data_IF_619159712071
#
_entry.id   IF_619159712071
#
_cell.length_a   1.000
_cell.length_b   1.000
_cell.length_c   1.000
_cell.angle_alpha   90.00
_cell.angle_beta   90.00
_cell.angle_gamma   90.00
#
_symmetry.space_group_name_H-M   'P 1'
#
loop_
_entity.id
_entity.type
_entity.pdbx_description
1 polymer ?
#
# COMPACT_ATOMS: atom_id res chain seq x y z
N UNK A 1 6.92 15.57 12.04
CA UNK A 1 6.63 16.37 10.67
C UNK A 1 5.27 15.84 10.28
N UNK A 2 5.20 16.07 8.77
CA UNK A 2 4.13 15.90 8.50
C UNK A 2 4.09 16.58 7.01
N UNK A 3 2.99 15.58 6.35
CA UNK A 3 2.68 16.01 4.76
C UNK A 3 1.37 15.85 5.04
N UNK A 4 0.63 17.10 4.41
CA UNK A 4 -1.18 17.47 4.09
C UNK A 4 -1.14 17.80 2.65
N UNK A 5 -2.00 16.84 2.16
CA UNK A 5 -2.53 17.03 0.58
C UNK A 5 -4.07 17.45 1.12
N UNK A 6 -4.56 18.84 0.71
CA UNK A 6 -5.79 19.51 0.68
C UNK A 6 -6.38 19.79 -0.69
N UNK A 7 -7.27 19.14 -0.61
CA UNK A 7 -8.39 19.36 -2.12
C UNK A 7 -7.53 19.53 -3.22
N UNK A 8 -6.75 18.47 -3.64
CA UNK A 8 -5.88 18.12 -4.62
C UNK A 8 -7.17 18.01 -5.64
N UNK A 9 -7.03 17.96 -6.65
CA UNK A 9 -7.28 18.27 -8.44
C UNK A 9 -6.28 18.05 -9.50
N UNK A 10 -6.07 16.74 -10.38
CA UNK A 10 -5.62 16.48 -11.32
C UNK A 10 -6.32 16.34 -12.37
N UNK A 11 -5.84 16.96 -13.81
CA UNK A 11 -6.61 16.38 -15.23
C UNK A 11 -5.39 16.10 -16.42
N UNK A 12 -5.48 15.55 -16.93
CA UNK A 12 -5.00 15.56 -18.35
C UNK A 12 -5.82 16.08 -19.52
N UNK A 13 -5.66 17.03 -19.94
CA UNK A 13 -6.54 17.70 -20.62
C UNK A 13 -8.21 17.81 -19.85
N UNK A 14 -9.09 17.69 -20.47
CA UNK A 14 -10.52 17.48 -20.26
C UNK A 14 -11.02 16.46 -19.21
N UNK A 15 -9.96 15.05 -19.34
CA UNK A 15 -9.79 13.87 -18.57
C UNK A 15 -9.51 14.10 -17.20
N UNK A 16 -10.54 14.54 -15.75
CA UNK A 16 -10.04 14.54 -14.71
C UNK A 16 -9.47 13.46 -14.04
N UNK A 17 -8.55 12.75 -13.49
CA UNK A 17 -8.21 11.72 -13.10
C UNK A 17 -8.29 11.71 -10.97
N UNK A 18 -7.91 12.92 -10.43
CA UNK A 18 -7.68 12.72 -9.08
C UNK A 18 -9.17 13.94 -9.01
N UNK A 19 -9.73 13.43 -7.60
CA UNK A 19 -11.05 14.81 -7.66
C UNK A 19 -10.60 14.53 -5.93
N UNK A 20 -10.78 16.29 -5.35
CA UNK A 20 -11.00 16.21 -3.91
C UNK A 20 -10.35 15.50 -3.16
N UNK A 21 -8.48 15.36 -3.52
CA UNK A 21 -7.42 14.16 -2.94
C UNK A 21 -7.30 15.20 -1.46
N UNK A 22 -7.56 14.75 -0.62
CA UNK A 22 -7.18 15.40 1.17
C UNK A 22 -7.31 14.49 1.97
N UNK A 23 -5.39 14.26 2.62
CA UNK A 23 -5.44 13.71 3.55
C UNK A 23 -3.91 13.78 4.07
N UNK A 24 -3.46 13.51 5.56
CA UNK A 24 -2.77 13.64 6.39
C UNK A 24 -1.95 13.16 6.54
N UNK A 25 -0.58 12.42 6.60
CA UNK A 25 0.07 11.45 7.01
C UNK A 25 1.05 12.20 7.97
N UNK A 26 1.62 11.52 9.23
CA UNK A 26 2.18 11.70 10.50
C UNK A 26 3.89 11.16 10.17
N UNK A 27 4.63 11.60 11.36
CA UNK A 27 6.07 10.83 11.46
C UNK A 27 5.71 9.47 11.85
N UNK A 28 6.62 8.86 11.50
CA UNK A 28 6.45 7.43 11.75
C UNK A 28 5.49 6.61 11.41
N UNK A 29 4.55 7.40 9.86
CA UNK A 29 3.71 6.34 9.46
C UNK A 29 4.24 5.57 7.93
N UNK A 30 3.54 4.00 8.06
CA UNK A 30 3.46 3.52 6.91
C UNK A 30 2.00 3.35 6.31
N UNK A 31 1.71 4.13 4.80
CA UNK A 31 0.43 3.87 4.44
C UNK A 31 0.51 3.38 2.89
N UNK A 32 -0.18 2.48 2.74
CA UNK A 32 -0.74 1.84 1.66
C UNK A 32 -1.47 2.54 0.96
N UNK A 33 -1.19 2.53 -0.43
CA UNK A 33 -1.98 3.03 -1.50
C UNK A 33 -2.37 1.89 -2.38
N UNK A 34 -3.66 1.46 -2.66
CA UNK A 34 -4.32 0.56 -3.53
C UNK A 34 -5.48 0.81 -4.15
N UNK A 35 -5.57 0.66 -5.65
CA UNK A 35 -6.92 0.36 -6.17
C UNK A 35 -6.23 0.07 -7.74
N UNK A 36 -7.09 -0.66 -8.28
CA UNK A 36 -6.72 -0.92 -10.22
C UNK A 36 -5.69 -0.50 -10.99
N UNK A 37 -5.23 -1.22 -11.76
CA UNK A 37 -4.25 -0.35 -13.34
C UNK A 37 -5.23 0.91 -13.37
N UNK A 38 -4.32 1.80 -14.14
CA UNK A 38 -5.10 3.10 -14.52
C UNK A 38 -5.93 3.74 -14.04
N UNK A 39 -5.98 3.72 -12.06
CA UNK A 39 -6.60 4.56 -11.32
C UNK A 39 -6.36 6.03 -11.07
N UNK A 40 -5.29 5.86 -11.07
CA UNK A 40 -4.59 6.99 -10.97
C UNK A 40 -3.96 7.19 -9.75
N UNK A 41 -2.79 5.97 -9.43
CA UNK A 41 -1.93 5.72 -7.90
C UNK A 41 -0.55 6.92 -8.55
N UNK A 42 -0.23 6.30 -9.65
CA UNK A 42 1.27 7.35 -10.21
C UNK A 42 0.91 8.53 -10.51
N UNK A 43 -0.18 9.33 -10.90
CA UNK A 43 -0.59 10.20 -11.32
C UNK A 43 -0.97 10.99 -9.79
N UNK A 44 -1.29 10.31 -8.57
CA UNK A 44 -0.92 11.28 -7.26
C UNK A 44 0.45 11.35 -6.93
N UNK A 45 1.29 10.24 -6.92
CA UNK A 45 2.37 10.55 -6.40
C UNK A 45 3.22 11.64 -7.37
N UNK A 46 2.97 11.45 -8.58
CA UNK A 46 4.08 12.48 -9.77
C UNK A 46 3.20 14.00 -9.35
N UNK A 47 1.55 14.34 -9.25
CA UNK A 47 1.14 15.75 -8.66
C UNK A 47 2.00 15.87 -7.41
N UNK A 48 2.14 15.05 -6.74
CA UNK A 48 2.96 15.27 -5.05
C UNK A 48 4.49 15.74 -5.15
N UNK A 49 4.98 15.08 -6.16
CA UNK A 49 6.10 15.42 -6.60
C UNK A 49 6.42 16.66 -7.62
N UNK A 50 5.27 17.38 -8.01
CA UNK A 50 5.25 18.50 -8.48
C UNK A 50 5.65 18.01 -10.19
N UNK A 51 5.92 16.17 -10.27
CA UNK A 51 6.39 16.43 -11.41
C UNK A 51 5.39 16.69 -13.34
N UNK A 52 3.68 16.64 -12.19
CA UNK A 52 2.80 17.28 -13.26
C UNK A 52 2.14 18.06 -12.46
N UNK A 53 1.55 19.32 -13.42
CA UNK A 53 0.44 20.37 -12.54
C UNK A 53 -0.73 19.27 -11.99
N UNK A 54 -0.72 20.72 -10.71
CA UNK A 54 -2.26 20.47 -10.18
C UNK A 54 -2.89 21.53 -10.75
N UNK A 55 -4.79 21.47 -10.36
CA UNK A 55 -5.16 22.19 -10.98
C UNK A 55 -5.72 23.26 -9.54
N UNK A 56 -6.32 22.35 -8.40
CA UNK A 56 -6.80 23.26 -6.95
C UNK A 56 -5.71 22.48 -6.09
N UNK A 57 -5.83 22.96 -4.87
CA UNK A 57 -5.52 22.11 -4.06
C UNK A 57 -3.76 22.58 -3.24
N UNK A 58 -3.71 22.04 -2.24
CA UNK A 58 -1.85 22.51 -1.70
C UNK A 58 -1.16 21.39 -1.04
N UNK A 59 -0.20 21.26 -1.30
CA UNK A 59 0.65 20.56 -0.44
C UNK A 59 1.44 21.24 0.85
N UNK A 60 1.34 20.52 2.02
CA UNK A 60 2.19 21.05 3.00
C UNK A 60 2.92 20.38 3.48
N UNK A 61 4.12 20.43 3.71
CA UNK A 61 4.90 19.50 4.99
C UNK A 61 5.22 20.99 5.71
N UNK A 62 4.83 20.19 7.14
CA UNK A 62 5.47 21.29 8.36
C UNK A 62 4.73 22.43 8.70
N UNK A 63 3.67 22.33 7.87
CA UNK A 63 2.88 24.01 8.27
C UNK A 63 3.05 24.64 6.59
N UNK A 64 4.13 24.52 5.78
CA UNK A 64 4.79 25.42 4.68
C UNK A 64 4.24 24.96 4.08
N UNK A 65 3.67 25.27 2.96
CA UNK A 65 2.86 25.26 1.26
C UNK A 65 4.01 25.58 0.49
N UNK A 66 3.90 24.61 -0.51
CA UNK A 66 5.19 23.99 -1.52
C UNK A 66 4.41 24.38 -2.74
N UNK A 67 4.07 25.52 -3.60
CA UNK A 67 3.90 26.14 -4.62
C UNK A 67 4.62 24.92 -5.94
N UNK A 68 4.14 25.92 -7.35
CA UNK A 68 5.24 25.31 -8.30
C UNK A 68 6.12 26.36 -8.87
N UNK A 69 6.76 26.92 -7.95
CA UNK A 69 7.32 27.75 -8.16
C UNK A 69 8.78 26.61 -8.24
N UNK A 70 10.25 27.31 -9.11
CA UNK A 70 11.20 25.80 -9.24
C UNK A 70 11.74 26.26 -7.73
N UNK A 71 11.92 27.34 -7.07
CA UNK A 71 12.25 27.42 -5.08
C UNK A 71 11.79 26.34 -4.86
N UNK A 72 10.10 26.03 -4.58
CA UNK A 72 9.62 25.34 -3.26
C UNK A 72 9.70 23.95 -4.14
N UNK A 73 9.68 23.90 -5.56
CA UNK A 73 10.08 22.17 -5.80
C UNK A 73 11.55 22.05 -6.01
N UNK A 74 12.27 22.70 -5.96
CA UNK A 74 13.76 22.08 -5.29
C UNK A 74 13.58 21.84 -3.74
N UNK A 75 12.80 22.61 -2.92
CA UNK A 75 12.91 22.30 -1.54
C UNK A 75 12.12 21.05 -1.67
N UNK A 76 11.18 20.95 -1.86
CA UNK A 76 10.16 19.87 -2.21
C UNK A 76 11.00 18.64 -1.85
N UNK A 77 11.21 18.46 -3.29
CA UNK A 77 12.53 17.23 -3.57
C UNK A 77 13.56 16.77 -2.77
N UNK A 78 14.36 18.14 -1.97
CA UNK A 78 14.36 17.86 -0.54
C UNK A 78 14.43 17.10 0.80
N UNK A 79 12.43 16.95 0.45
CA UNK A 79 12.08 16.81 1.65
C UNK A 79 11.40 15.13 1.30
N UNK A 80 11.10 14.42 -0.08
CA UNK A 80 10.13 13.49 -0.49
C UNK A 80 11.30 13.15 -1.44
N UNK A 81 11.63 11.72 -1.49
CA UNK A 81 11.70 11.40 -2.24
C UNK A 81 10.74 10.02 -3.52
N UNK A 82 11.14 9.90 -4.52
CA UNK A 82 10.34 9.12 -5.27
C UNK A 82 11.39 7.76 -5.72
N UNK A 83 10.18 6.99 -5.61
CA UNK A 83 10.55 5.89 -5.82
C UNK A 83 11.01 5.68 -7.63
N UNK A 84 12.75 5.36 -7.86
CA UNK A 84 12.86 5.60 -9.28
C UNK A 84 12.71 4.54 -10.15
N UNK A 85 12.48 4.76 -11.36
CA UNK A 85 11.66 3.57 -12.52
C UNK A 85 13.35 3.13 -12.97
N UNK A 86 13.28 1.66 -12.93
CA UNK A 86 14.30 0.93 -13.40
C UNK A 86 14.78 0.74 -14.81
N UNK A 87 14.16 1.65 -15.61
CA UNK A 87 14.13 2.20 -16.89
C UNK A 87 14.84 3.49 -16.64
N UNK A 88 15.39 4.17 -15.80
CA UNK A 88 16.39 5.16 -15.44
C UNK A 88 17.24 4.71 -15.24
N UNK A 89 17.64 3.45 -14.97
CA UNK A 89 19.26 3.25 -14.54
C UNK A 89 20.01 3.49 -15.23
N UNK A 90 21.21 3.98 -15.17
CA UNK A 90 22.32 4.10 -16.11
C UNK A 90 22.81 2.69 -16.54
N UNK A 91 22.60 2.08 -17.48
CA UNK A 91 23.53 0.61 -17.37
C UNK A 91 24.84 0.18 -17.74
N UNK A 92 25.87 1.39 -18.20
CA UNK A 92 27.23 1.27 -17.78
C UNK A 92 27.50 1.24 -16.49
N UNK A 93 26.83 1.63 -15.84
CA UNK A 93 27.48 2.21 -14.05
C UNK A 93 26.71 1.26 -13.28
N UNK A 94 27.70 0.93 -12.41
CA UNK A 94 27.36 -0.20 -11.60
C UNK A 94 26.53 0.48 -10.46
N UNK A 95 25.96 -0.56 -9.55
CA UNK A 95 25.18 0.09 -8.53
C UNK A 95 25.28 0.92 -7.54
N UNK A 96 26.87 0.09 -7.22
CA UNK A 96 27.45 1.40 -6.11
C UNK A 96 27.37 2.55 -6.55
N UNK A 97 27.72 3.06 -8.13
CA UNK A 97 28.11 4.68 -8.77
C UNK A 97 26.47 5.30 -8.22
N UNK A 98 25.88 3.95 -8.51
CA UNK A 98 23.98 4.87 -8.79
C UNK A 98 23.52 5.32 -6.99
N UNK A 99 24.08 4.44 -5.99
CA UNK A 99 23.97 4.61 -4.66
C UNK A 99 24.75 5.82 -4.53
N UNK A 100 25.79 6.11 -4.50
CA UNK A 100 26.66 7.13 -4.23
C UNK A 100 25.94 8.34 -5.15
N UNK A 101 25.82 8.60 -5.78
CA UNK A 101 24.94 9.34 -6.97
C UNK A 101 23.95 10.13 -5.87
N UNK A 102 22.85 9.01 -5.49
CA UNK A 102 21.50 9.51 -4.82
C UNK A 102 22.14 9.94 -3.84
N UNK A 103 22.87 9.55 -2.64
CA UNK A 103 23.67 9.97 -1.34
C UNK A 103 23.98 11.22 -1.30
N UNK A 104 24.91 11.58 -3.07
CA UNK A 104 25.61 13.21 -2.98
C UNK A 104 24.41 13.93 -3.39
N UNK A 105 23.34 14.00 -4.22
CA UNK A 105 21.98 14.59 -4.44
C UNK A 105 21.06 15.20 -2.94
N UNK A 106 21.27 14.27 -2.31
CA UNK A 106 20.01 14.63 -1.01
C UNK A 106 21.02 14.10 0.07
N UNK A 107 21.42 13.46 0.55
CA UNK A 107 21.58 13.09 2.20
C UNK A 107 23.19 13.62 2.65
N UNK A 108 23.79 13.81 1.71
CA UNK A 108 25.50 14.04 1.84
C UNK A 108 26.29 12.82 1.98
N UNK A 109 25.79 11.83 2.58
CA UNK A 109 26.25 10.55 3.69
C UNK A 109 26.82 9.45 2.91
N UNK A 110 28.13 9.46 1.86
CA UNK A 110 28.66 8.67 1.38
C UNK A 110 29.26 7.30 2.10
N UNK A 111 29.22 7.59 3.89
CA UNK A 111 29.90 6.93 4.19
C UNK A 111 28.82 5.72 4.67
N UNK A 112 28.05 6.16 4.28
CA UNK A 112 26.64 4.97 4.55
C UNK A 112 26.20 3.85 3.10
N UNK A 113 26.97 4.36 1.82
CA UNK A 113 26.77 3.07 0.97
C UNK A 113 27.04 1.88 1.14
N UNK A 114 28.38 1.46 1.81
CA UNK A 114 28.82 0.22 2.24
C UNK A 114 27.58 -0.64 3.13
N UNK A 115 27.05 0.43 3.91
CA UNK A 115 26.51 -0.46 5.21
C UNK A 115 24.91 -0.50 4.30
N UNK A 116 24.25 0.48 3.33
CA UNK A 116 22.92 0.31 2.77
C UNK A 116 23.15 -0.94 1.85
N UNK A 117 24.26 -1.24 1.57
CA UNK A 117 24.23 -2.38 0.48
C UNK A 117 24.58 -3.62 1.15
N UNK A 118 25.36 -4.10 2.22
CA UNK A 118 25.32 -5.15 3.16
C UNK A 118 24.09 -5.60 3.29
N UNK A 119 23.43 -3.99 4.22
CA UNK A 119 21.96 -4.15 4.58
C UNK A 119 21.25 -5.16 4.00
N UNK A 120 20.86 -4.94 2.50
CA UNK A 120 19.89 -5.25 1.44
C UNK A 120 21.04 -6.40 0.51
N UNK A 121 22.15 -7.00 1.08
CA UNK A 121 22.83 -7.77 0.63
C UNK A 121 22.70 -8.25 -0.92
N UNK A 122 23.50 -6.95 -1.32
CA UNK A 122 23.92 -6.54 -2.63
C UNK A 122 25.59 -6.80 -2.86
N UNK A 123 25.89 -7.30 -1.90
CA UNK A 123 27.71 -7.60 -2.14
C UNK A 123 28.25 -8.00 -2.81
N UNK A 124 27.93 -9.24 -3.37
CA UNK A 124 28.18 -9.79 -4.74
C UNK A 124 28.11 -9.49 -5.92
N UNK A 125 27.43 -8.37 -5.86
CA UNK A 125 26.74 -7.82 -7.69
C UNK A 125 26.39 -6.41 -7.85
N UNK A 126 27.15 -5.54 -6.36
CA UNK A 126 26.87 -4.11 -6.47
C UNK A 126 27.85 -3.11 -7.85
N UNK A 127 28.81 -3.86 -7.61
CA UNK A 127 30.22 -3.52 -8.57
C UNK A 127 30.10 -3.30 -9.82
N UNK A 128 29.04 -4.54 -10.38
CA UNK A 128 29.05 -4.71 -11.81
C UNK A 128 27.66 -3.97 -12.50
N UNK A 129 28.28 -3.72 -13.64
CA UNK A 129 27.65 -2.65 -14.38
C UNK A 129 25.70 -3.26 -14.18
N UNK A 130 24.80 -2.30 -14.14
CA UNK A 130 23.71 -2.46 -14.46
C UNK A 130 22.91 -3.24 -15.18
N UNK A 131 23.53 -3.14 -16.19
CA UNK A 131 23.21 -4.18 -17.69
C UNK A 131 22.79 -5.55 -17.62
N UNK A 132 23.60 -6.30 -16.30
CA UNK A 132 24.07 -7.91 -15.62
C UNK A 132 23.26 -7.89 -15.08
N UNK A 133 21.65 -6.51 -13.80
CA UNK A 133 21.22 -7.15 -13.29
C UNK A 133 20.18 -7.73 -13.98
N UNK A 134 19.42 -8.67 -12.77
CA UNK A 134 17.86 -8.76 -13.13
C UNK A 134 17.24 -7.99 -12.63
N UNK A 135 15.98 -8.42 -13.59
CA UNK A 135 14.89 -7.31 -12.47
C UNK A 135 14.54 -7.13 -10.98
N UNK A 136 14.90 -8.22 -10.67
CA UNK A 136 15.02 -8.16 -9.15
C UNK A 136 16.40 -7.41 -8.03
N UNK A 137 17.86 -7.36 -9.04
CA UNK A 137 18.69 -7.29 -8.46
C UNK A 137 18.34 -5.24 -8.90
N UNK A 138 18.27 -5.20 -10.38
CA UNK A 138 17.04 -3.18 -10.46
C UNK A 138 16.61 -3.15 -9.21
N UNK A 139 15.54 -3.59 -8.84
CA UNK A 139 14.57 -3.42 -7.75
C UNK A 139 15.22 -3.08 -6.65
N UNK A 140 15.87 -3.87 -5.81
CA UNK A 140 16.80 -3.58 -4.82
C UNK A 140 17.48 -2.70 -5.09
N UNK A 141 18.27 -2.10 -6.59
CA UNK A 141 19.17 -0.93 -6.31
C UNK A 141 18.38 0.48 -6.10
N UNK A 142 17.00 0.54 -7.29
CA UNK A 142 16.40 1.21 -7.16
C UNK A 142 15.92 1.61 -5.52
N UNK A 143 15.63 0.67 -4.65
CA UNK A 143 15.49 0.64 -3.51
C UNK A 143 16.62 1.51 -2.36
N UNK A 144 17.74 0.98 -2.69
CA UNK A 144 19.26 1.24 -2.03
C UNK A 144 19.53 2.66 -1.92
N UNK A 145 19.27 3.39 -3.40
CA UNK A 145 19.09 4.76 -4.33
C UNK A 145 18.03 5.19 -3.40
N UNK A 146 16.83 5.11 -2.72
CA UNK A 146 15.81 5.60 -2.10
C UNK A 146 16.62 5.78 -0.10
N UNK A 147 16.91 4.60 0.02
CA UNK A 147 17.67 4.53 1.79
C UNK A 147 18.76 5.61 1.36
N UNK A 148 19.84 5.48 0.48
CA UNK A 148 20.83 6.67 0.17
C UNK A 148 20.14 8.04 -0.08
N UNK A 149 19.31 8.18 0.00
CA UNK A 149 18.94 9.62 -0.42
C UNK A 149 18.41 10.23 0.68
N UNK A 150 17.86 9.60 1.93
CA UNK A 150 17.79 9.66 3.09
C UNK A 150 16.55 10.63 3.58
N UNK A 151 15.92 10.88 2.55
CA UNK A 151 14.72 11.77 2.74
C UNK A 151 13.51 11.65 3.83
N UNK A 152 12.81 12.40 4.79
CA UNK A 152 12.17 11.76 5.48
C UNK A 152 10.52 11.70 4.97
N UNK A 153 10.50 11.48 3.71
CA UNK A 153 9.33 11.46 3.21
C UNK A 153 9.71 10.45 1.66
N UNK A 154 9.23 9.56 1.69
CA UNK A 154 9.33 8.22 1.06
C UNK A 154 8.22 8.00 0.19
N UNK A 155 8.04 8.06 -1.13
CA UNK A 155 6.87 7.72 -1.80
C UNK A 155 7.89 6.84 -3.04
N UNK A 156 6.54 5.44 -2.74
CA UNK A 156 7.04 4.48 -3.79
C UNK A 156 6.19 3.62 -4.48
N UNK A 157 6.02 3.57 -5.54
CA UNK A 157 5.41 2.53 -6.57
C UNK A 157 6.06 1.26 -6.91
N UNK A 158 5.29 0.69 -6.54
CA UNK A 158 5.48 -0.63 -6.70
C UNK A 158 6.61 -1.51 -6.56
N UNK A 159 7.24 -1.10 -5.00
CA UNK A 159 8.69 -1.60 -5.18
C UNK A 159 9.20 -2.74 -4.42
N UNK A 160 7.87 -3.52 -4.67
CA UNK A 160 8.44 -5.14 -3.97
C UNK A 160 7.81 -5.82 -5.63
N UNK A 161 7.82 -5.14 -6.57
CA UNK A 161 7.07 -5.94 -8.25
C UNK A 161 8.47 -6.66 -8.37
N UNK A 162 8.38 -8.13 -9.12
CA UNK A 162 9.39 -8.92 -9.13
C UNK A 162 10.55 -9.20 -8.43
N UNK A 163 10.28 -9.11 -6.85
CA UNK A 163 10.92 -9.72 -6.11
C UNK A 163 10.49 -11.01 -5.39
N UNK A 164 11.48 -11.87 -5.36
CA UNK A 164 10.74 -13.43 -4.77
C UNK A 164 10.40 -12.91 -3.25
N UNK A 165 10.14 -13.73 -2.09
CA UNK A 165 9.56 -13.56 -0.94
C UNK A 165 10.26 -13.57 -0.18
N UNK A 166 11.96 -13.86 -0.30
CA UNK A 166 12.34 -13.48 0.66
C UNK A 166 12.90 -12.13 0.85
N UNK A 167 13.33 -11.53 -0.29
CA UNK A 167 13.56 -10.27 -0.92
C UNK A 167 12.15 -9.43 -0.39
N UNK A 168 10.70 -9.38 -0.78
CA UNK A 168 10.00 -9.01 -0.03
C UNK A 168 10.16 -8.94 1.36
N UNK A 169 10.39 -9.62 2.26
CA UNK A 169 10.62 -9.78 3.91
C UNK A 169 11.84 -8.69 3.80
N UNK A 170 12.78 -8.96 3.41
CA UNK A 170 13.73 -7.87 3.20
C UNK A 170 13.40 -6.84 3.56
N UNK A 171 12.64 -5.98 2.58
CA UNK A 171 12.26 -4.99 2.37
C UNK A 171 10.87 -4.74 3.34
N UNK A 172 10.23 -5.22 3.25
CA UNK A 172 9.59 -5.21 4.65
C UNK A 172 9.84 -5.01 6.22
N UNK A 173 10.76 -5.55 6.78
CA UNK A 173 11.82 -5.44 7.88
C UNK A 173 11.80 -3.42 7.67
N UNK A 174 13.05 -3.93 6.47
CA UNK A 174 13.72 -1.93 5.92
C UNK A 174 12.47 -0.85 6.59
N UNK A 175 11.43 -1.38 5.74
CA UNK A 175 10.57 -0.21 6.02
C UNK A 175 10.12 -0.48 7.16
N UNK A 176 9.78 -1.34 8.13
CA UNK A 176 9.54 -1.18 9.86
C UNK A 176 10.46 -0.44 10.30
N UNK A 177 11.53 -0.34 10.16
CA UNK A 177 12.93 0.35 10.66
C UNK A 177 12.74 1.72 10.17
N UNK A 178 12.46 1.86 9.32
CA UNK A 178 12.35 3.16 8.44
C UNK A 178 11.31 4.02 9.43
N UNK A 179 10.24 3.73 9.67
CA UNK A 179 9.05 3.74 10.38
C UNK A 179 9.15 4.07 11.40
N UNK A 180 10.15 3.42 12.61
CA UNK A 180 10.97 3.45 13.68
C UNK A 180 11.70 4.69 13.68
N UNK A 181 12.31 5.36 12.83
CA UNK A 181 12.96 6.17 12.84
C UNK A 181 12.17 7.64 12.16
N UNK A 182 11.26 7.35 12.30
CA UNK A 182 10.06 8.52 12.22
C UNK A 182 10.32 9.28 10.41
N UNK A 183 10.43 7.82 9.67
CA UNK A 183 10.07 8.44 8.35
C UNK A 183 8.56 8.59 7.91
N UNK A 184 8.15 9.70 7.15
CA UNK A 184 6.60 8.72 6.27
C UNK A 184 6.75 8.41 5.29
N UNK A 185 6.20 7.11 5.06
CA UNK A 185 6.12 6.26 3.79
C UNK A 185 5.01 6.02 3.54
N UNK A 186 4.74 6.42 1.96
CA UNK A 186 3.41 6.17 1.08
C UNK A 186 3.77 5.03 0.13
N UNK A 187 3.02 3.82 -0.20
CA UNK A 187 3.15 2.42 -0.83
C UNK A 187 2.26 1.86 -1.62
N UNK A 188 2.33 2.64 -3.68
CA UNK A 188 1.52 1.80 -4.16
C UNK A 188 2.05 0.11 -4.22
N UNK A 189 1.02 -0.47 -3.90
CA UNK A 189 1.23 -1.97 -4.29
C UNK A 189 0.34 -2.45 -4.37
N UNK A 190 0.09 -3.97 -5.28
CA UNK A 190 -0.68 -4.90 -5.71
C UNK A 190 -0.35 -6.16 -4.81
N UNK A 191 0.53 -6.26 -4.12
CA UNK A 191 0.56 -7.23 -3.06
C UNK A 191 -0.02 -6.73 -1.68
N UNK A 192 -1.61 -7.00 -1.06
CA UNK A 192 -2.42 -6.63 -0.75
C UNK A 192 -2.27 -7.18 1.31
N UNK A 193 -2.20 -8.19 1.13
CA UNK A 193 -1.43 -8.98 2.50
C UNK A 193 -0.79 -8.57 2.68
N UNK A 194 0.86 -8.21 1.89
CA UNK A 194 1.89 -7.33 2.62
C UNK A 194 1.41 -6.51 3.18
N UNK A 195 0.71 -5.55 2.55
CA UNK A 195 0.50 -4.58 3.28
C UNK A 195 -0.18 -4.29 4.71
N UNK A 196 -1.02 -5.64 5.13
CA UNK A 196 -1.17 -5.94 6.28
C UNK A 196 -0.77 -6.46 7.35
N UNK A 197 0.77 -6.65 6.93
CA UNK A 197 2.18 -6.79 7.89
C UNK A 197 2.57 -5.54 8.18
N UNK A 198 2.49 -4.60 7.62
CA UNK A 198 3.67 -3.26 7.80
C UNK A 198 2.82 -1.89 7.75
N UNK A 199 1.73 -1.74 7.45
CA UNK A 199 1.15 -0.76 7.13
C UNK A 199 0.28 -0.16 8.12
N UNK A 200 0.20 0.94 8.62
CA UNK A 200 -0.73 1.29 9.26
C UNK A 200 -1.82 1.88 9.15
N UNK A 201 -2.33 2.26 7.64
CA UNK A 201 -3.29 3.08 7.05
C UNK A 201 -3.68 2.49 5.70
N UNK A 202 -4.83 1.97 4.90
CA UNK A 202 -4.56 2.05 3.78
C UNK A 202 -5.47 2.96 2.34
N UNK A 203 -5.15 3.34 2.22
CA UNK A 203 -6.01 4.02 0.88
C UNK A 203 -6.25 3.41 -0.29
N UNK A 204 -7.78 3.38 -0.37
CA UNK A 204 -7.93 2.69 -1.52
C UNK A 204 -8.43 4.05 -2.16
N UNK A 205 -8.16 4.23 -3.48
CA UNK A 205 -8.00 5.22 -4.68
C UNK A 205 -9.70 4.34 -5.72
N UNK A 206 -10.97 5.29 -5.66
CA UNK A 206 -12.12 4.60 -6.18
C UNK A 206 -12.47 6.51 -6.35
N UNK A 207 -13.09 6.09 -7.67
CA UNK A 207 -13.86 6.98 -8.42
C UNK A 207 -13.38 8.45 -8.65
N UNK A 208 -11.94 8.39 -8.67
CA UNK A 208 -11.11 9.29 -8.43
C UNK A 208 -10.91 10.36 -7.43
N UNK A 209 -11.66 9.55 -6.04
CA UNK A 209 -11.00 9.92 -4.50
C UNK A 209 -10.86 8.85 -3.53
N UNK A 210 -9.76 9.40 -2.85
CA UNK A 210 -9.56 8.22 -1.52
C UNK A 210 -10.60 7.97 -0.26
N UNK A 211 -10.60 6.68 -0.37
CA UNK A 211 -11.37 6.08 0.31
C UNK A 211 -10.07 5.54 1.93
N UNK A 212 -10.25 6.01 2.73
CA UNK A 212 -9.52 5.41 3.81
C UNK A 212 -10.08 4.47 4.60
N UNK A 213 -9.21 3.37 5.09
CA UNK A 213 -9.67 2.29 5.90
C UNK A 213 -9.08 3.11 6.88
N UNK A 214 -10.25 2.54 8.04
CA UNK A 214 -10.09 3.23 9.83
C UNK A 214 -8.64 2.90 10.11
N UNK A 215 -8.43 3.68 11.04
CA UNK A 215 -7.19 3.82 11.31
C UNK A 215 -6.81 2.91 12.08
N UNK A 216 -5.27 2.46 12.59
CA UNK A 216 -5.16 1.39 13.25
C UNK A 216 -5.63 1.79 14.77
N UNK A 217 -6.27 2.80 14.91
CA UNK A 217 -6.51 2.88 16.61
C UNK A 217 -8.51 2.78 16.80
N UNK A 218 -8.90 2.31 15.88
CA UNK A 218 -10.58 2.14 15.72
C UNK A 218 -10.71 0.72 15.93
N UNK A 219 -11.65 0.34 16.99
CA UNK A 219 -11.85 -1.14 16.80
C UNK A 219 -12.97 -1.46 15.84
N UNK A 220 -11.91 -2.36 14.76
CA UNK A 220 -12.23 -2.96 13.29
C UNK A 220 -13.63 -3.93 13.95
N UNK A 221 -14.85 -3.90 12.81
CA UNK A 221 -15.43 -4.94 13.26
C UNK A 221 -14.94 -6.60 12.96
N UNK A 222 -14.66 -7.11 13.68
CA UNK A 222 -14.28 -8.49 13.85
C UNK A 222 -15.40 -9.38 12.76
N UNK A 223 -15.09 -10.40 12.54
CA UNK A 223 -15.45 -11.56 11.76
C UNK A 223 -14.99 -12.50 11.63
N UNK A 224 -15.92 -13.75 11.65
CA UNK A 224 -15.79 -15.40 11.04
C UNK A 224 -15.56 -15.12 9.78
N UNK A 225 -14.06 -15.59 9.47
CA UNK A 225 -13.11 -15.83 7.90
C UNK A 225 -13.29 -17.04 8.15
N UNK A 226 -14.43 -17.69 6.90
CA UNK A 226 -14.80 -19.36 6.82
C UNK A 226 -14.01 -19.35 5.44
N UNK A 227 -13.02 -19.84 5.17
CA UNK A 227 -13.02 -20.66 3.93
C UNK A 227 -13.82 -21.71 3.61
N UNK A 228 -14.95 -21.99 2.52
CA UNK A 228 -15.69 -22.51 2.29
C UNK A 228 -16.49 -22.15 0.93
N UNK A 229 -17.13 -23.70 0.10
CA UNK A 229 -17.62 -23.74 -1.33
C UNK A 229 -18.53 -22.65 -1.05
N UNK A 230 -19.29 -22.67 -2.39
CA UNK A 230 -20.72 -21.84 -2.45
C UNK A 230 -21.58 -23.02 -2.08
N UNK A 231 -21.50 -24.33 -2.05
CA UNK A 231 -22.73 -25.20 -1.82
C UNK A 231 -22.31 -25.23 0.26
N UNK A 232 -21.74 -24.80 0.63
CA UNK A 232 -21.57 -24.93 1.99
C UNK A 232 -22.08 -23.64 2.30
N UNK A 233 -21.83 -22.10 1.69
CA UNK A 233 -22.19 -21.36 1.69
C UNK A 233 -23.91 -21.41 1.58
N UNK A 234 -24.43 -21.77 1.31
CA UNK A 234 -25.88 -22.53 0.73
C UNK A 234 -26.51 -23.05 1.81
N UNK A 235 -25.81 -23.97 2.34
CA UNK A 235 -26.45 -24.77 3.88
C UNK A 235 -26.11 -23.83 4.90
N UNK A 236 -25.25 -23.14 4.99
CA UNK A 236 -25.31 -22.03 6.21
C UNK A 236 -26.17 -21.20 6.54
N UNK A 237 -26.52 -20.48 4.72
CA UNK A 237 -27.34 -19.38 4.79
C UNK A 237 -29.05 -20.32 5.07
N UNK A 238 -29.03 -21.23 4.70
CA UNK A 238 -30.44 -22.02 4.90
C UNK A 238 -30.65 -22.23 6.33
N UNK A 239 -29.56 -22.63 6.98
CA UNK A 239 -29.77 -22.97 8.38
C UNK A 239 -30.03 -21.41 9.41
N UNK A 240 -29.76 -20.82 8.64
CA UNK A 240 -29.91 -18.94 9.73
C UNK A 240 -28.30 -18.43 10.06
N UNK A 241 -27.30 -18.64 9.70
CA UNK A 241 -26.32 -17.99 10.28
C UNK A 241 -25.73 -17.10 9.20
N UNK A 242 -26.66 -16.74 8.21
CA UNK A 242 -26.29 -15.46 7.61
C UNK A 242 -26.62 -14.23 8.04
N UNK A 243 -26.04 -13.11 8.56
CA UNK A 243 -26.72 -11.96 8.76
C UNK A 243 -26.23 -11.14 7.58
N UNK A 244 -26.94 -9.79 7.25
CA UNK A 244 -27.38 -8.89 6.89
C UNK A 244 -26.07 -8.75 6.01
N UNK A 245 -25.00 -8.12 6.76
CA UNK A 245 -23.51 -7.30 6.69
C UNK A 245 -22.63 -8.70 6.70
N UNK A 246 -23.51 -10.42 5.92
CA UNK A 246 -22.37 -10.98 5.48
C UNK A 246 -21.90 -11.45 4.22
N UNK A 247 -20.94 -11.01 3.67
CA UNK A 247 -20.19 -11.62 2.45
C UNK A 247 -19.58 -12.38 2.57
N UNK A 248 -19.39 -12.88 0.65
CA UNK A 248 -18.87 -14.28 0.25
C UNK A 248 -18.28 -13.72 -0.68
N UNK A 249 -16.75 -13.83 -1.00
CA UNK A 249 -15.48 -13.22 -1.54
C UNK A 249 -15.12 -14.17 -2.73
N UNK A 250 -14.99 -13.91 -3.75
CA UNK A 250 -14.39 -14.88 -4.91
C UNK A 250 -15.08 -16.06 -4.72
N UNK A 251 -16.19 -16.55 -4.04
CA UNK A 251 -16.47 -17.90 -4.11
C UNK A 251 -15.73 -18.62 -3.45
N UNK A 252 -15.05 -18.25 -2.31
CA UNK A 252 -14.54 -19.02 -1.35
C UNK A 252 -14.12 -18.65 0.03
N UNK A 253 -14.00 -17.11 0.05
CA UNK A 253 -14.40 -16.59 1.45
C UNK A 253 -15.49 -15.91 1.79
N UNK A 254 -16.11 -16.97 2.87
CA UNK A 254 -17.26 -16.80 3.65
C UNK A 254 -17.25 -15.65 5.13
N UNK A 255 -17.11 -14.06 5.31
CA UNK A 255 -16.92 -13.32 6.05
C UNK A 255 -18.02 -12.58 6.80
N UNK A 256 -18.66 -13.55 7.99
CA UNK A 256 -19.62 -13.39 8.95
C UNK A 256 -19.52 -12.27 9.84
N UNK A 257 -20.24 -11.01 9.90
CA UNK A 257 -19.87 -10.03 11.15
C UNK A 257 -20.01 -10.61 12.74
N UNK A 258 -18.93 -10.35 13.56
CA UNK A 258 -19.83 -11.37 14.91
C UNK A 258 -20.11 -10.36 15.43
N UNK A 259 -20.28 -9.43 15.41
CA UNK A 259 -21.54 -8.15 16.47
C UNK A 259 -22.68 -8.67 15.86
N UNK A 260 -23.36 -8.90 15.10
CA UNK A 260 -24.32 -9.10 14.32
C UNK A 260 -24.77 -11.01 14.84
N UNK A 261 -23.63 -11.27 15.00
CA UNK A 261 -24.59 -12.81 15.83
C UNK A 261 -25.05 -13.04 17.39
N UNK A 262 -25.84 -13.58 17.92
CA UNK A 262 -26.01 -14.10 19.30
C UNK A 262 -25.13 -15.24 19.56
N UNK A 263 -24.74 -15.46 21.32
CA UNK A 263 -24.36 -15.87 21.58
C UNK A 263 -24.28 -17.63 21.50
N UNK A 264 -25.97 -17.71 20.91
CA UNK A 264 -26.18 -18.95 21.17
C UNK A 264 -25.61 -19.26 19.33
N UNK A 265 -26.20 -18.51 18.58
CA UNK A 265 -25.38 -18.30 17.08
C UNK A 265 -24.13 -18.93 16.47
N UNK A 266 -23.49 -18.18 17.63
CA UNK A 266 -22.24 -18.29 17.14
C UNK A 266 -21.24 -19.64 17.76
N UNK A 267 -21.84 -19.81 18.50
CA UNK A 267 -22.01 -21.37 19.25
C UNK A 267 -22.68 -22.63 18.39
N UNK A 268 -23.57 -22.29 17.91
CA UNK A 268 -23.57 -23.25 16.92
C UNK A 268 -23.19 -23.22 15.53
N UNK A 269 -22.79 -21.90 15.00
CA UNK A 269 -21.85 -21.91 13.73
C UNK A 269 -20.56 -22.57 13.86
N UNK A 270 -20.38 -22.23 14.91
CA UNK A 270 -18.70 -23.07 15.37
C UNK A 270 -18.55 -24.41 15.48
N UNK A 271 -19.98 -24.93 16.28
CA UNK A 271 -20.27 -26.44 15.69
C UNK A 271 -19.92 -27.04 14.18
N UNK A 272 -20.64 -26.01 13.46
CA UNK A 272 -21.41 -26.44 12.38
C UNK A 272 -20.05 -26.28 11.38
N UNK A 273 -19.36 -25.36 11.38
CA UNK A 273 -17.97 -25.47 10.34
C UNK A 273 -16.89 -26.36 10.80
N UNK A 274 -17.13 -26.64 12.08
CA UNK A 274 -15.81 -27.86 12.48
C UNK A 274 -16.70 -29.27 11.43
N UNK A 275 -17.99 -29.47 11.42
CA UNK A 275 -17.98 -30.60 10.57
C UNK A 275 -18.39 -30.61 9.43
N UNK A 276 -17.93 -29.58 8.97
CA UNK A 276 -17.91 -29.11 7.35
C UNK A 276 -16.49 -29.59 7.10
N UNK A 277 -15.93 -29.61 6.08
CA UNK A 277 -14.86 -29.76 5.32
C UNK A 277 -14.27 -28.46 5.23
N UNK A 278 -14.46 -27.27 6.01
CA UNK A 278 -13.59 -26.03 5.33
C UNK A 278 -12.12 -26.42 6.00
N UNK A 279 -11.73 -25.78 5.36
CA UNK A 279 -9.91 -25.59 5.53
C UNK A 279 -9.34 -24.62 6.63
N UNK A 280 -10.21 -23.70 7.18
CA UNK A 280 -9.91 -22.73 8.32
C UNK A 280 -10.86 -21.88 8.29
N UNK A 281 -11.04 -21.43 9.99
CA UNK A 281 -11.77 -20.47 10.58
C UNK A 281 -10.89 -19.44 11.17
N UNK A 282 -11.24 -18.79 11.11
CA UNK A 282 -10.61 -17.57 11.83
C UNK A 282 -11.40 -16.48 12.13
N UNK A 283 -11.27 -15.44 13.54
CA UNK A 283 -11.72 -14.33 13.39
C UNK A 283 -10.90 -13.62 13.66
N UNK A 284 -11.23 -12.60 12.52
CA UNK A 284 -10.09 -11.44 12.40
C UNK A 284 -10.81 -10.32 12.11
N UNK A 285 -10.53 -8.86 12.11
CA UNK A 285 -11.05 -7.75 11.23
C UNK A 285 -10.80 -8.31 9.38
N UNK A 286 -11.67 -7.63 8.43
CA UNK A 286 -10.92 -8.01 7.09
C UNK A 286 -10.00 -7.12 6.82
N UNK A 287 -8.69 -7.98 6.43
CA UNK A 287 -7.77 -7.87 5.60
C UNK A 287 -8.03 -6.50 4.52
N UNK A 288 -6.73 -6.04 3.99
CA UNK A 288 -6.42 -5.12 2.59
C UNK A 288 -7.40 -6.31 1.08
N UNK A 289 -7.28 -7.47 1.37
CA UNK A 289 -7.31 -8.14 0.21
C UNK A 289 -9.53 -7.73 0.08
N UNK A 290 -9.57 -8.32 1.52
CA UNK A 290 -11.04 -8.22 1.44
C UNK A 290 -12.21 -6.94 1.17
N UNK A 291 -11.55 -5.74 2.23
CA UNK A 291 -11.58 -4.34 2.05
C UNK A 291 -11.46 -4.37 0.21
N UNK A 292 -10.33 -4.52 -0.45
CA UNK A 292 -10.37 -4.19 -2.01
C UNK A 292 -11.56 -4.96 -2.71
N UNK A 293 -11.81 -6.40 -2.37
CA UNK A 293 -12.39 -6.85 -2.90
C UNK A 293 -14.05 -6.19 -2.59
N UNK A 294 -14.19 -6.26 -1.66
CA UNK A 294 -15.71 -5.65 -1.16
C UNK A 294 -15.84 -3.74 -2.01
N UNK A 295 -15.05 -3.30 -1.98
CA UNK A 295 -14.66 -1.62 -2.62
C UNK A 295 -15.10 -1.97 -3.97
N UNK A 296 -13.89 -2.59 -4.96
CA UNK A 296 -14.02 -2.03 -6.26
C UNK A 296 -14.99 -3.69 -6.77
N UNK A 297 -16.10 -4.32 -6.54
CA UNK A 297 -16.86 -4.96 -7.13
C UNK A 297 -17.01 -6.12 -7.44
N UNK A 298 -15.35 -7.17 -7.23
CA UNK A 298 -15.61 -8.12 -7.25
C UNK A 298 -16.33 -9.31 -6.77
N UNK A 299 -16.62 -10.19 -7.42
CA UNK A 299 -17.39 -11.16 -7.07
C UNK A 299 -17.87 -11.46 -5.76
N UNK A 300 -18.54 -10.60 -5.22
CA UNK A 300 -18.97 -10.30 -3.43
C UNK A 300 -20.33 -10.08 -3.52
N UNK A 301 -21.17 -11.49 -2.78
CA UNK A 301 -22.29 -11.44 -2.73
C UNK A 301 -22.83 -11.17 -1.12
N UNK A 302 -23.58 -10.20 -0.64
CA UNK A 302 -24.11 -9.92 0.14
C UNK A 302 -25.53 -10.04 0.30
N UNK A 303 -25.63 -10.62 1.72
CA UNK A 303 -26.95 -11.61 2.33
C UNK A 303 -27.98 -10.94 2.95
N UNK A 304 -28.27 -9.63 2.38
CA UNK A 304 -29.63 -8.74 2.76
C UNK A 304 -30.71 -9.89 2.91
N UNK A 305 -31.74 -9.59 4.06
CA UNK A 305 -33.24 -9.89 4.47
C UNK A 305 -34.31 -9.40 3.39
N UNK A 306 -33.83 -9.28 2.23
CA UNK A 306 -34.96 -8.04 1.47
C UNK A 306 -34.17 -7.96 0.17
N UNK A 307 -34.25 -8.80 -1.10
CA UNK A 307 -34.64 -8.64 -2.13
C UNK A 307 -33.94 -9.20 -2.89
N UNK A 308 -34.22 -10.43 -3.63
CA UNK A 308 -33.72 -10.48 -5.32
C UNK A 308 -34.39 -9.72 -5.80
N UNK A 309 -33.65 -9.30 -6.75
CA UNK A 309 -34.00 -8.72 -7.67
C UNK A 309 -33.29 -8.78 -9.04
#
# INVERSE_FOLDING_TARGET
MSLVIKNMHVSYGDLEILKEISFTLEDGQIVGLVAPNGTGKTTLFNAIMRFIPILEGEIIIDGATYTASDKDVLALHQKITFFPDQADLFENFSGREHIKMYAQMWSGRKDEVDSIISRLRMDDYVDRNVEEYSLGMRQRLCFAMMLAADTPIMLMDEVMNGLDPENVSLVSSVLIELRKQGKIIMIASHLLDNLDEYADQVFFLKDKKLHATNQLNEKRPLYYLIVCSEKEVSDLKQEGFLTKHSYHIDGQLLCIPLEELSEENEIALYKRVRQMNSESIEIAPLGTAEQYALLYDLPVYSYDRGGVE
#
